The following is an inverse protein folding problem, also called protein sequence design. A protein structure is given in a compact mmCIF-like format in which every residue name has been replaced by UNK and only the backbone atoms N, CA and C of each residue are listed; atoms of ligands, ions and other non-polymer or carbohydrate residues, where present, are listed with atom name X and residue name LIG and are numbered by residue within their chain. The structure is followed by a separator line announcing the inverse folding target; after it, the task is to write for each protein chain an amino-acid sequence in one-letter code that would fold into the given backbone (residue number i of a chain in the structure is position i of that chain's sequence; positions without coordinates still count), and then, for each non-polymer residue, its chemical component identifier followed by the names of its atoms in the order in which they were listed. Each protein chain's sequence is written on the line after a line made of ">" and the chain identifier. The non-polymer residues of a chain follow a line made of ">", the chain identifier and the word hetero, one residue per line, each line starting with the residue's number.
data_IF_135671418771
#
_entry.id   IF_135671418771
#
_cell.length_a   1.000
_cell.length_b   1.000
_cell.length_c   1.000
_cell.angle_alpha   90.00
_cell.angle_beta   90.00
_cell.angle_gamma   90.00
#
_symmetry.space_group_name_H-M   'P 1'
#
loop_
_entity.id
_entity.type
_entity.pdbx_description
1 polymer ?
#
# COMPACT_ATOMS: atom_id res chain seq x y z
N UNK A 1 10.60 5.95 -6.11
CA UNK A 1 9.29 5.81 -4.97
C UNK A 1 8.07 5.53 -6.05
N UNK A 2 7.44 4.66 -5.55
CA UNK A 2 6.35 4.49 -5.96
C UNK A 2 4.75 4.88 -5.16
N UNK A 3 3.88 5.52 -5.88
CA UNK A 3 2.85 6.40 -5.01
C UNK A 3 1.42 5.62 -5.61
N UNK A 4 0.27 4.99 -4.86
CA UNK A 4 -0.61 4.36 -4.80
C UNK A 4 -2.11 5.50 -4.14
N UNK A 5 -2.92 5.44 -4.73
CA UNK A 5 -4.02 6.37 -4.86
C UNK A 5 -4.85 5.56 -3.61
N UNK A 6 -4.80 6.34 -2.41
CA UNK A 6 -5.75 5.18 -1.05
C UNK A 6 -7.14 6.70 -1.56
N UNK A 7 -8.01 5.20 -1.17
CA UNK A 7 -9.36 6.14 -0.24
C UNK A 7 -9.18 6.08 1.49
N UNK A 8 -10.00 6.88 2.01
CA UNK A 8 -9.83 7.04 3.22
C UNK A 8 -11.39 7.42 3.83
N UNK A 9 -11.85 6.73 4.18
CA UNK A 9 -13.47 6.65 4.75
C UNK A 9 -13.47 6.30 5.94
N UNK A 10 -14.88 7.47 6.98
CA UNK A 10 -15.06 7.17 8.24
C UNK A 10 -15.54 5.97 8.19
N UNK A 11 -15.05 5.18 9.21
CA UNK A 11 -15.80 3.81 10.01
C UNK A 11 -15.80 3.90 11.48
N UNK A 12 -16.84 4.61 11.86
CA UNK A 12 -17.26 4.98 13.58
C UNK A 12 -16.18 5.64 13.93
N UNK A 13 -15.38 5.11 14.96
CA UNK A 13 -14.11 6.00 15.47
C UNK A 13 -12.96 5.63 14.50
N UNK A 14 -12.96 4.76 13.47
CA UNK A 14 -11.84 4.74 12.72
C UNK A 14 -11.95 5.39 11.41
N UNK A 15 -10.53 5.41 10.77
CA UNK A 15 -10.39 5.56 9.03
C UNK A 15 -10.17 4.57 9.10
N UNK A 16 -11.06 3.77 8.22
CA UNK A 16 -10.59 2.77 7.04
C UNK A 16 -9.73 3.78 5.66
N UNK A 17 -8.62 2.52 5.36
CA UNK A 17 -7.81 3.28 4.17
C UNK A 17 -8.15 1.53 3.60
N UNK A 18 -7.88 1.89 2.11
CA UNK A 18 -8.37 0.85 0.97
C UNK A 18 -7.42 1.56 -0.28
N UNK A 19 -6.85 0.54 -0.80
CA UNK A 19 -6.46 0.64 -2.12
C UNK A 19 -6.99 0.27 -3.44
N UNK A 20 -7.22 1.44 -4.14
CA UNK A 20 -8.23 0.09 -5.91
C UNK A 20 -7.15 -0.43 -6.53
N UNK A 21 -5.80 -0.12 -6.59
CA UNK A 21 -4.81 -1.04 -7.52
C UNK A 21 -4.31 -2.19 -6.30
N UNK A 22 -4.42 -2.02 -5.50
CA UNK A 22 -3.68 -2.72 -4.25
C UNK A 22 -4.83 -3.25 -3.33
N UNK A 23 -6.12 -4.44 -3.24
CA UNK A 23 -6.98 -4.72 -2.84
C UNK A 23 -6.87 -5.34 -1.55
N UNK A 24 -5.56 -6.11 -1.54
CA UNK A 24 -5.42 -6.78 -0.19
C UNK A 24 -4.65 -5.70 0.88
N UNK A 25 -4.48 -4.57 0.24
CA UNK A 25 -3.73 -3.49 1.48
C UNK A 25 -4.99 -2.96 2.05
N UNK A 26 -5.39 -3.37 3.40
CA UNK A 26 -6.59 -2.36 3.82
C UNK A 26 -5.81 -2.41 5.53
N UNK A 27 -5.97 -0.99 5.81
CA UNK A 27 -6.11 -0.83 7.11
C UNK A 27 -6.72 0.28 7.86
N UNK A 28 -6.52 0.65 9.04
CA UNK A 28 -7.65 1.32 10.05
C UNK A 28 -6.59 2.17 10.84
N UNK A 29 -6.97 3.60 11.10
CA UNK A 29 -6.45 4.30 11.80
C UNK A 29 -7.51 5.36 12.54
N UNK A 30 -6.94 5.65 13.68
CA UNK A 30 -8.07 6.73 14.73
C UNK A 30 -7.84 8.27 14.15
N UNK A 31 -7.11 8.43 13.48
CA UNK A 31 -6.90 9.77 12.76
C UNK A 31 -6.18 9.66 11.43
N UNK A 32 -6.53 10.86 10.86
CA UNK A 32 -5.94 10.69 9.01
C UNK A 32 -4.62 10.38 9.35
N UNK A 33 -3.51 11.12 9.77
CA UNK A 33 -2.20 10.80 10.17
C UNK A 33 -2.25 9.55 10.72
N UNK A 34 -2.72 9.05 11.47
CA UNK A 34 -2.42 7.59 12.08
C UNK A 34 -2.47 6.17 10.79
N UNK A 35 -3.93 6.50 10.05
CA UNK A 35 -4.42 6.18 9.38
C UNK A 35 -3.24 6.16 8.00
N UNK A 36 -2.76 7.04 7.96
CA UNK A 36 -1.75 7.11 6.17
C UNK A 36 -0.68 6.72 6.85
N UNK A 37 -0.21 6.51 8.06
CA UNK A 37 1.10 6.04 8.33
C UNK A 37 1.15 4.17 8.44
N UNK A 38 0.09 3.86 8.79
CA UNK A 38 -0.78 2.53 8.57
C UNK A 38 -0.66 2.02 7.52
N UNK A 39 -0.98 3.20 6.36
CA UNK A 39 -1.32 2.61 5.15
C UNK A 39 0.12 2.22 4.36
N UNK A 40 1.07 2.87 4.65
CA UNK A 40 2.19 2.60 4.21
C UNK A 40 2.76 1.20 4.47
N UNK A 41 2.65 1.43 5.55
CA UNK A 41 2.94 -0.74 5.94
C UNK A 41 2.01 -1.43 5.39
N UNK A 42 0.58 -1.48 5.53
CA UNK A 42 -0.11 -1.94 4.94
C UNK A 42 -0.03 -2.22 3.44
N UNK A 43 0.74 -1.10 2.74
CA UNK A 43 0.64 -1.14 1.31
C UNK A 43 1.86 -1.81 0.95
N UNK A 44 3.35 -1.99 1.78
CA UNK A 44 4.65 -2.24 1.94
C UNK A 44 4.15 -3.72 1.66
N UNK A 45 3.44 -4.29 2.63
CA UNK A 45 3.49 -6.11 3.23
C UNK A 45 2.88 -6.31 1.74
N UNK A 46 1.56 -5.66 1.24
CA UNK A 46 0.78 -6.22 0.18
C UNK A 46 1.61 -6.26 -0.85
N UNK A 47 1.97 -5.45 -1.43
CA UNK A 47 2.93 -5.56 -2.62
C UNK A 47 4.14 -6.58 -2.55
N UNK A 48 4.85 -7.15 -1.51
CA UNK A 48 5.70 -8.00 -1.02
C UNK A 48 4.84 -9.24 -1.37
N UNK A 49 3.56 -9.56 -1.22
CA UNK A 49 3.03 -10.78 -1.87
C UNK A 49 2.69 -10.69 -2.70
N UNK A 50 3.12 -10.10 -3.94
CA UNK A 50 3.12 -9.96 -5.66
C UNK A 50 4.53 -10.58 -6.01
N UNK A 51 5.58 -9.75 -5.06
CA UNK A 51 6.61 -10.35 -5.57
C UNK A 51 7.38 -11.82 -4.88
N UNK A 52 6.44 -12.06 -3.41
CA UNK A 52 7.16 -13.50 -3.50
C UNK A 52 6.18 -14.42 -4.01
N UNK A 53 4.79 -13.91 -4.86
CA UNK A 53 4.50 -15.37 -5.59
C UNK A 53 4.78 -14.89 -7.13
N UNK A 54 5.47 -14.15 -7.37
CA UNK A 54 6.01 -13.82 -9.01
C UNK A 54 5.30 -13.63 -9.68
N UNK A 55 4.15 -12.85 -8.58
CA UNK A 55 2.72 -12.26 -9.62
C UNK A 55 3.28 -10.70 -10.20
N UNK A 56 2.16 -10.18 -11.46
CA UNK A 56 2.54 -8.91 -11.97
C UNK A 56 2.74 -7.81 -10.51
N UNK A 57 3.33 -7.12 -11.02
CA UNK A 57 3.54 -6.06 -10.21
C UNK A 57 2.23 -5.15 -10.60
N UNK A 58 1.39 -4.69 -9.42
CA UNK A 58 0.11 -3.65 -9.46
C UNK A 58 0.22 -2.50 -9.96
N UNK A 59 -0.27 -1.72 -11.41
CA UNK A 59 0.27 -0.53 -11.61
C UNK A 59 -0.68 0.20 -10.75
N UNK A 60 -0.01 1.55 -10.14
CA UNK A 60 -0.89 2.76 -9.45
C UNK A 60 -1.68 3.12 -10.47
N UNK A 61 -3.31 3.48 -10.60
CA UNK A 61 -3.67 3.98 -11.18
C UNK A 61 -3.75 5.64 -10.67
N UNK A 62 -4.33 6.53 -11.58
CA UNK A 62 -4.50 8.04 -11.36
C UNK A 62 -5.19 8.54 -10.39
N UNK A 63 -4.56 9.19 -8.99
CA UNK A 63 -6.01 9.77 -8.51
C UNK A 63 -6.73 10.74 -8.78
N UNK A 64 -7.91 10.43 -8.33
CA UNK A 64 -9.28 11.10 -7.91
C UNK A 64 -9.53 12.08 -6.96
N UNK A 65 -10.27 12.45 -7.06
CA UNK A 65 -11.08 13.91 -5.86
C UNK A 65 -11.13 13.12 -4.94
N UNK A 66 -10.65 13.48 -3.72
CA UNK A 66 -10.54 12.77 -2.41
C UNK A 66 -9.92 12.08 -2.00
N UNK A 67 -8.52 11.41 -3.35
CA UNK A 67 -8.28 9.93 -2.60
C UNK A 67 -6.55 11.13 -1.96
N UNK A 68 -6.01 10.38 -1.21
CA UNK A 68 -4.61 10.83 -1.02
C UNK A 68 -3.69 10.18 -1.35
N UNK A 69 -2.43 10.38 -1.73
CA UNK A 69 -1.58 9.68 -2.23
C UNK A 69 -0.28 9.05 -0.89
N UNK A 70 -0.60 8.06 -1.34
CA UNK A 70 0.98 6.95 -0.10
C UNK A 70 2.02 6.82 -0.90
N UNK A 71 3.10 7.12 -0.70
CA UNK A 71 4.62 6.55 -0.82
C UNK A 71 5.08 5.29 -0.41
N UNK A 72 5.63 4.34 -1.50
CA UNK A 72 6.46 3.28 -0.58
C UNK A 72 7.73 3.39 -1.51
N UNK A 73 8.86 3.09 -0.63
CA UNK A 73 10.24 3.18 -1.49
C UNK A 73 10.58 1.84 -2.41
N UNK A 74 10.69 1.86 -3.28
CA UNK A 74 11.28 0.95 -4.53
C UNK A 74 12.26 -0.33 -4.45
N UNK A 75 13.03 0.57 -3.49
CA UNK A 75 14.62 -0.49 -2.44
C UNK A 75 13.91 -1.63 -1.72
N UNK A 76 12.83 -0.97 -0.90
CA UNK A 76 11.79 -2.23 -0.53
C UNK A 76 11.07 -3.44 -0.54
N UNK A 77 11.02 -3.20 -2.09
CA UNK A 77 10.69 -4.04 -2.90
C UNK A 77 11.17 -5.02 -3.78
N UNK A 78 13.04 -4.65 -4.24
CA UNK A 78 13.76 -5.28 -4.91
C UNK A 78 14.48 -6.25 -3.73
N UNK A 79 14.98 -5.25 -2.37
CA UNK A 79 15.34 -6.31 -1.32
C UNK A 79 14.97 -7.73 -1.07
N UNK A 80 13.43 -7.65 -1.45
CA UNK A 80 12.74 -9.25 -1.23
C UNK A 80 13.05 -10.14 -2.25
N UNK A 81 13.17 -9.18 -3.52
CA UNK A 81 13.79 -10.38 -4.58
C UNK A 81 15.04 -11.23 -4.59
N UNK A 82 16.08 -10.38 -4.25
CA UNK A 82 17.15 -10.56 -3.96
C UNK A 82 17.31 -11.50 -2.86
N UNK A 83 16.95 -11.24 -1.79
CA UNK A 83 17.06 -12.74 -0.28
C UNK A 83 16.23 -13.77 -1.09
N UNK A 84 15.48 -13.92 -1.70
CA UNK A 84 14.94 -14.99 -2.15
C UNK A 84 15.75 -16.21 -3.48
N UNK A 85 16.56 -15.25 -4.03
CA UNK A 85 17.39 -15.73 -5.18
C UNK A 85 18.39 -16.46 -5.33
N UNK A 86 18.77 -16.10 -3.69
CA UNK A 86 20.12 -16.57 -3.28
C UNK A 86 19.85 -18.04 -2.45
N UNK A 87 18.75 -18.73 -2.43
CA UNK A 87 18.61 -20.33 -2.05
C UNK A 87 19.06 -21.48 -2.26
#
# INVERSE_FOLDING_TARGET
>A
MIQYPATLMRDGDYILVTFKDVPEAITFGETEKDALEKAVEALETALSFYVEANKDFPRPSIMTSGEKMVCVLETNIYSIRQAQNSS
#
